data_IF_718532828520
#
_entry.id   IF_718532828520
#
_cell.length_a   1.000
_cell.length_b   1.000
_cell.length_c   1.000
_cell.angle_alpha   90.00
_cell.angle_beta   90.00
_cell.angle_gamma   90.00
#
_symmetry.space_group_name_H-M   'P 1'
#
loop_
_entity.id
_entity.type
_entity.pdbx_description
1 polymer ?
#
# COMPACT_ATOMS: atom_id res chain seq x y z
N UNK A 1 -5.37 10.33 6.19
CA UNK A 1 -7.16 10.14 7.17
C UNK A 1 -8.03 10.60 5.80
N UNK A 2 -7.73 11.24 5.18
CA UNK A 2 -8.96 11.56 3.91
C UNK A 2 -8.99 10.74 3.27
N UNK A 3 -8.44 9.96 2.37
CA UNK A 3 -8.36 8.98 1.34
C UNK A 3 -9.53 7.64 1.97
N UNK A 4 -9.64 7.55 3.38
CA UNK A 4 -10.37 6.66 3.85
C UNK A 4 -11.90 6.93 4.08
N UNK A 5 -12.32 8.58 3.93
CA UNK A 5 -13.44 9.07 3.60
C UNK A 5 -13.92 9.22 2.35
N UNK A 6 -12.87 8.28 1.33
CA UNK A 6 -13.53 8.55 0.45
C UNK A 6 -12.46 9.25 -0.86
N UNK A 7 -11.72 9.81 -0.15
CA UNK A 7 -10.51 11.07 -1.32
C UNK A 7 -9.27 10.33 -1.57
N UNK A 8 -9.76 9.18 -3.09
CA UNK A 8 -9.12 8.49 -3.63
C UNK A 8 -9.23 8.17 -4.88
N UNK A 9 -8.43 7.69 -5.80
CA UNK A 9 -8.59 7.41 -6.78
C UNK A 9 -8.16 6.75 -7.54
N UNK A 10 -8.36 5.99 -8.96
CA UNK A 10 -7.26 5.05 -9.95
C UNK A 10 -6.34 5.76 -10.78
N UNK A 11 -5.13 5.28 -11.00
CA UNK A 11 -4.20 5.77 -11.99
C UNK A 11 -3.86 4.62 -12.48
N UNK A 12 -4.94 4.36 -13.88
CA UNK A 12 -4.34 3.49 -15.74
C UNK A 12 -2.92 4.06 -15.82
N UNK A 13 -2.07 3.49 -15.95
CA UNK A 13 -0.89 3.65 -17.24
C UNK A 13 -1.03 2.65 -18.58
N UNK A 14 -1.55 3.21 -19.46
CA UNK A 14 -1.22 2.12 -20.57
C UNK A 14 0.21 2.05 -21.33
N UNK A 15 0.77 0.75 -21.38
CA UNK A 15 1.90 -0.04 -21.98
C UNK A 15 1.72 -0.87 -22.56
N UNK A 16 2.59 -1.75 -22.45
CA UNK A 16 2.32 -3.25 -22.68
C UNK A 16 2.49 -4.01 -21.86
N UNK A 17 1.17 -5.60 -22.10
CA UNK A 17 1.34 -5.59 -20.83
C UNK A 17 1.63 -7.41 -21.31
N UNK A 18 2.60 -8.32 -20.08
CA UNK A 18 2.84 -9.22 -20.15
C UNK A 18 1.94 -10.83 -20.51
N UNK A 19 0.85 -10.70 -20.78
CA UNK A 19 -0.13 -11.34 -21.45
C UNK A 19 -1.07 -10.58 -21.84
N UNK A 20 -1.72 -11.40 -22.81
CA UNK A 20 -3.09 -10.75 -23.68
C UNK A 20 -4.14 -11.00 -22.80
N UNK A 21 -5.00 -10.10 -22.79
CA UNK A 21 -6.36 -9.96 -22.99
C UNK A 21 -7.48 -9.45 -23.57
N UNK A 22 -8.67 -9.73 -23.48
CA UNK A 22 -9.94 -9.40 -24.07
C UNK A 22 -10.60 -8.10 -24.06
N UNK A 23 -10.30 -7.89 -22.78
CA UNK A 23 -11.08 -6.49 -21.83
C UNK A 23 -10.38 -6.02 -20.99
N UNK A 24 -10.52 -4.80 -20.79
CA UNK A 24 -10.18 -4.01 -19.81
C UNK A 24 -11.24 -3.41 -18.56
N UNK A 25 -11.11 -4.04 -17.49
CA UNK A 25 -12.48 -3.65 -16.90
C UNK A 25 -11.87 -2.51 -15.78
N UNK A 26 -10.83 -2.27 -15.83
CA UNK A 26 -10.01 -0.57 -15.04
C UNK A 26 -9.34 -1.12 -13.68
N UNK A 27 -9.98 0.06 -12.78
CA UNK A 27 -9.20 -0.72 -11.20
C UNK A 27 -10.86 -0.93 -10.59
N UNK A 28 -10.11 -1.94 -9.29
CA UNK A 28 -11.11 -2.44 -9.05
C UNK A 28 -10.75 -2.16 -7.63
N UNK A 29 -10.88 -1.73 -6.51
CA UNK A 29 -10.94 -0.98 -5.43
C UNK A 29 -11.66 -2.12 -4.22
N UNK A 30 -10.11 -2.23 -3.11
CA UNK A 30 -10.67 -2.96 -2.23
C UNK A 30 -10.59 -1.98 -1.14
N UNK A 31 -11.43 -2.31 -0.11
CA UNK A 31 -11.49 -0.44 0.75
C UNK A 31 -12.16 -1.22 1.84
N UNK A 32 -11.73 -1.65 3.16
CA UNK A 32 -12.28 -1.55 4.63
C UNK A 32 -13.20 0.10 4.28
N UNK A 33 -14.54 -0.72 5.79
CA UNK A 33 -15.68 0.69 5.50
C UNK A 33 -16.01 0.44 6.90
N UNK A 34 -16.57 1.53 7.64
CA UNK A 34 -17.06 1.49 8.88
C UNK A 34 -18.21 3.04 8.65
N UNK A 35 -19.16 2.90 9.55
CA UNK A 35 -19.84 4.01 9.38
C UNK A 35 -19.48 5.28 10.22
N UNK A 36 -18.65 5.15 11.00
CA UNK A 36 -17.74 6.50 11.71
C UNK A 36 -16.83 6.79 10.51
N UNK A 37 -16.69 8.29 11.18
CA UNK A 37 -15.66 8.85 10.07
C UNK A 37 -14.02 8.56 10.64
N UNK A 38 -13.17 8.86 9.35
CA UNK A 38 -11.91 8.41 9.70
C UNK A 38 -11.13 9.55 10.99
N UNK A 39 -11.66 10.90 11.36
CA UNK A 39 -11.81 11.53 12.47
C UNK A 39 -12.30 10.89 13.77
N UNK A 40 -13.06 10.07 13.71
CA UNK A 40 -13.65 9.55 14.68
C UNK A 40 -12.83 8.27 14.79
N UNK A 41 -12.43 7.61 14.11
CA UNK A 41 -12.09 6.25 14.40
C UNK A 41 -10.35 6.56 15.09
N UNK A 42 -9.89 7.58 14.62
CA UNK A 42 -8.61 8.09 15.25
C UNK A 42 -8.32 7.95 16.45
N UNK A 43 -9.38 8.64 16.80
CA UNK A 43 -9.46 9.09 18.19
C UNK A 43 -10.04 7.33 19.29
N UNK A 44 -10.05 6.52 19.03
CA UNK A 44 -10.19 5.20 19.09
C UNK A 44 -8.84 4.56 18.54
N UNK A 45 -8.38 4.55 17.94
CA UNK A 45 -7.08 3.81 17.66
C UNK A 45 -5.98 4.13 18.26
N UNK A 46 -6.16 5.82 18.88
CA UNK A 46 -5.02 6.42 20.05
C UNK A 46 -5.28 5.85 20.98
N UNK A 47 -6.65 6.03 21.45
CA UNK A 47 -6.85 5.07 23.35
C UNK A 47 -6.48 3.99 23.42
N UNK A 48 -6.50 3.22 22.15
CA UNK A 48 -7.24 1.66 22.47
C UNK A 48 -6.44 0.46 21.70
N UNK A 49 -5.49 1.14 20.78
CA UNK A 49 -4.77 0.81 19.57
C UNK A 49 -6.24 0.58 18.16
N UNK A 50 -6.18 -0.47 16.86
CA UNK A 50 -6.64 -0.54 15.71
C UNK A 50 -7.88 -0.82 16.29
N UNK A 51 -9.15 0.15 15.20
CA UNK A 51 -10.54 -0.12 15.76
C UNK A 51 -10.79 -1.62 14.72
N UNK A 52 -11.68 -1.75 14.90
CA UNK A 52 -12.61 -3.41 14.47
C UNK A 52 -12.90 -2.35 13.37
N UNK A 53 -13.08 -2.81 12.24
CA UNK A 53 -14.05 -2.15 11.23
C UNK A 53 -15.34 -2.99 10.90
N UNK A 54 -16.49 -2.31 10.61
CA UNK A 54 -17.92 -2.97 9.96
C UNK A 54 -17.73 -4.00 9.51
N UNK A 55 -17.22 -3.75 8.49
CA UNK A 55 -17.11 -4.36 6.82
C UNK A 55 -15.66 -4.03 5.55
N UNK A 56 -16.62 -4.23 4.13
CA UNK A 56 -15.28 -3.91 3.19
C UNK A 56 -16.19 -3.75 2.37
N UNK A 57 -15.74 -2.86 1.17
CA UNK A 57 -16.46 -2.52 0.12
C UNK A 57 -15.26 -2.80 -1.26
N UNK A 58 -15.95 -3.21 -2.53
CA UNK A 58 -15.71 -3.37 -3.80
C UNK A 58 -16.15 -2.72 -4.62
N UNK A 59 -15.62 -1.82 -5.18
CA UNK A 59 -15.82 -0.28 -5.70
C UNK A 59 -17.13 0.08 -5.19
N UNK A 60 -16.13 0.33 -3.91
CA UNK A 60 -17.31 1.23 -3.10
C UNK A 60 -18.78 0.75 -3.18
N UNK A 61 -19.00 -0.39 -2.98
CA UNK A 61 -20.18 -0.64 -2.55
C UNK A 61 -20.13 -2.12 -2.00
N UNK A 62 -20.87 -2.68 -1.15
CA UNK A 62 -21.33 -4.19 -0.40
C UNK A 62 -22.49 -3.94 -0.01
N UNK A 63 -23.04 -5.60 0.12
CA UNK A 63 -24.50 -5.58 1.14
C UNK A 63 -23.88 -5.94 2.26
N UNK A 64 -24.54 -5.15 3.53
CA UNK A 64 -24.37 -5.06 4.85
C UNK A 64 -25.48 -5.81 5.47
N UNK A 65 -25.36 -6.52 6.54
CA UNK A 65 -26.45 -6.71 7.34
C UNK A 65 -26.16 -5.86 8.85
N UNK A 66 -27.42 -5.07 9.16
CA UNK A 66 -27.29 -4.13 10.63
C UNK A 66 -28.45 -5.33 11.29
N UNK A 67 -28.00 -5.91 12.20
CA UNK A 67 -28.89 -6.96 13.23
C UNK A 67 -30.05 -7.11 12.53
N UNK A 68 -30.27 -7.59 11.34
CA UNK A 68 -30.94 -8.17 10.24
C UNK A 68 -31.86 -6.92 9.52
N UNK A 69 -31.35 -6.23 9.35
CA UNK A 69 -31.55 -5.33 8.29
C UNK A 69 -30.32 -5.33 7.11
N UNK A 70 -30.66 -5.91 6.41
CA UNK A 70 -30.25 -5.50 4.70
C UNK A 70 -29.61 -4.50 4.25
N UNK A 71 -28.90 -3.81 3.65
CA UNK A 71 -28.85 -2.49 3.08
C UNK A 71 -27.81 -2.48 2.04
N UNK A 72 -27.58 -1.50 1.17
CA UNK A 72 -26.72 -1.71 0.07
C UNK A 72 -26.54 -2.61 -1.09
N UNK A 73 -25.79 -2.95 -1.99
CA UNK A 73 -26.15 -3.58 -3.09
C UNK A 73 -24.48 -4.14 -2.92
N UNK A 74 -24.05 -5.38 -3.80
CA UNK A 74 -22.83 -5.98 -4.09
C UNK A 74 -22.47 -5.30 -5.47
N UNK A 75 -21.57 -5.41 -5.41
CA UNK A 75 -20.52 -4.98 -6.89
C UNK A 75 -20.87 -6.38 -7.84
N UNK A 76 -21.20 -5.68 -9.09
CA UNK A 76 -21.53 -7.18 -10.29
C UNK A 76 -20.99 -6.46 -11.08
N UNK A 77 -20.44 -7.54 -11.95
CA UNK A 77 -19.79 -7.39 -13.64
C UNK A 77 -20.17 -9.02 -14.59
N UNK A 78 -20.91 -8.48 -15.58
CA UNK A 78 -21.19 -9.36 -16.41
C UNK A 78 -19.54 -9.99 -17.44
N UNK A 79 -19.53 -11.05 -17.50
CA UNK A 79 -18.51 -11.49 -18.49
C UNK A 79 -19.36 -12.29 -19.71
N UNK A 80 -18.12 -12.47 -20.98
CA UNK A 80 -19.10 -13.66 -21.79
C UNK A 80 -17.87 -15.03 -21.75
N UNK A 81 -18.66 -15.94 -21.86
CA UNK A 81 -17.97 -17.25 -21.08
C UNK A 81 -16.84 -17.75 -22.68
N UNK A 82 -15.57 -17.45 -22.19
CA UNK A 82 -14.47 -17.65 -23.03
C UNK A 82 -13.69 -16.74 -23.36
N UNK A 83 -13.65 -15.52 -22.79
CA UNK A 83 -13.44 -14.25 -23.15
C UNK A 83 -12.55 -13.74 -21.65
N UNK A 84 -11.77 -13.29 -21.51
CA UNK A 84 -10.45 -13.14 -20.99
C UNK A 84 -10.60 -11.39 -20.21
N UNK A 85 -10.27 -11.07 -18.85
CA UNK A 85 -10.93 -9.93 -18.26
C UNK A 85 -9.21 -9.49 -17.47
N UNK A 86 -8.79 -8.22 -17.92
CA UNK A 86 -7.83 -7.68 -16.94
C UNK A 86 -8.86 -6.93 -15.93
N UNK A 87 -8.70 -6.81 -14.72
CA UNK A 87 -8.48 -6.60 -13.62
C UNK A 87 -7.55 -5.71 -12.70
N UNK A 88 -7.33 -4.68 -12.63
CA UNK A 88 -6.31 -3.69 -12.12
C UNK A 88 -6.68 -3.68 -10.18
N UNK A 89 -6.43 -4.35 -9.33
CA UNK A 89 -7.08 -5.13 -7.92
C UNK A 89 -5.94 -3.75 -7.23
N UNK A 90 -6.49 -3.06 -6.53
CA UNK A 90 -5.88 -1.97 -5.61
C UNK A 90 -6.58 -2.19 -4.35
N UNK A 91 -5.81 -2.31 -3.29
CA UNK A 91 -6.28 -2.15 -1.80
C UNK A 91 -6.22 -0.63 -1.34
N UNK A 92 -6.77 -0.04 -1.47
CA UNK A 92 -7.35 1.44 -0.84
C UNK A 92 -7.85 1.53 0.74
N UNK A 93 -7.39 0.27 1.38
CA UNK A 93 -8.17 0.18 3.00
C UNK A 93 -6.99 0.85 3.66
N UNK A 94 -7.34 1.34 4.90
CA UNK A 94 -6.62 2.02 5.58
C UNK A 94 -5.87 1.09 6.82
N UNK A 95 -6.46 -0.13 7.17
CA UNK A 95 -5.66 -0.91 8.16
C UNK A 95 -5.83 -2.73 7.49
N UNK A 96 -6.63 -2.58 6.37
CA UNK A 96 -7.26 -4.07 6.19
C UNK A 96 -6.51 -4.81 5.19
N UNK A 97 -5.45 -5.34 5.52
CA UNK A 97 -4.88 -6.45 4.35
C UNK A 97 -5.86 -7.39 3.68
N UNK A 98 -5.93 -7.77 2.56
CA UNK A 98 -7.00 -8.03 1.73
C UNK A 98 -6.34 -9.97 1.32
N UNK A 99 -7.12 -11.10 1.21
CA UNK A 99 -6.47 -11.91 0.38
C UNK A 99 -7.95 -11.91 -0.76
N UNK A 100 -7.88 -11.28 -2.40
CA UNK A 100 -8.33 -11.71 -3.38
C UNK A 100 -8.37 -12.98 -4.29
N UNK A 101 -9.66 -13.21 -4.43
CA UNK A 101 -9.84 -14.89 -5.23
C UNK A 101 -11.00 -14.32 -6.16
N UNK A 102 -11.59 -15.01 -6.49
CA UNK A 102 -12.97 -15.73 -7.44
C UNK A 102 -12.68 -17.04 -7.63
N UNK A 103 -14.44 -17.42 -7.29
CA UNK A 103 -14.68 -18.22 -7.04
C UNK A 103 -14.34 -19.77 -8.27
N UNK A 104 -13.72 -20.88 -8.50
CA UNK A 104 -13.44 -21.44 -9.36
C UNK A 104 -12.52 -21.03 -10.40
N UNK A 105 -12.06 -19.88 -10.81
CA UNK A 105 -10.73 -19.17 -11.55
C UNK A 105 -9.86 -19.34 -10.66
N UNK A 106 -9.11 -19.08 -12.05
CA UNK A 106 -7.78 -18.90 -11.58
C UNK A 106 -6.99 -17.40 -11.89
N UNK A 107 -6.24 -16.91 -10.80
CA UNK A 107 -5.86 -15.90 -11.25
C UNK A 107 -4.66 -15.92 -12.30
N UNK A 108 -4.64 -14.92 -13.04
CA UNK A 108 -2.85 -14.48 -14.35
C UNK A 108 -2.62 -13.39 -13.58
N UNK A 109 -1.42 -12.98 -12.37
CA UNK A 109 -0.72 -12.19 -12.26
C UNK A 109 0.23 -11.81 -13.12
N UNK A 110 -0.23 -10.36 -13.70
CA UNK A 110 0.79 -9.85 -14.87
C UNK A 110 1.34 -8.92 -14.63
N UNK A 111 1.30 -8.06 -13.74
CA UNK A 111 2.40 -6.73 -12.69
C UNK A 111 1.79 -6.76 -11.33
N UNK A 112 2.41 -6.15 -10.57
CA UNK A 112 2.76 -5.65 -9.16
C UNK A 112 3.17 -4.26 -8.97
N UNK A 113 2.35 -3.16 -8.63
CA UNK A 113 2.87 -1.64 -8.41
C UNK A 113 3.47 -1.15 -9.26
N UNK A 114 2.46 -0.75 -10.58
CA UNK A 114 2.88 -0.52 -12.10
C UNK A 114 4.38 -1.61 -12.75
N UNK A 115 5.00 -2.26 -11.98
CA UNK A 115 5.87 -3.41 -12.25
C UNK A 115 5.48 -4.08 -13.37
N UNK A 116 5.85 -4.62 -14.70
CA UNK A 116 5.35 -5.82 -15.06
C UNK A 116 6.11 -6.71 -14.50
N UNK A 117 5.70 -8.23 -14.68
CA UNK A 117 6.14 -9.20 -14.24
C UNK A 117 6.03 -10.53 -15.00
N UNK A 118 6.88 -11.21 -15.27
CA UNK A 118 6.87 -12.69 -15.64
C UNK A 118 5.19 -13.06 -15.30
N UNK A 119 4.60 -13.39 -16.33
CA UNK A 119 2.99 -13.65 -15.60
C UNK A 119 2.95 -15.14 -14.92
N UNK A 120 2.64 -15.23 -13.38
CA UNK A 120 2.14 -17.00 -12.74
C UNK A 120 0.52 -16.84 -12.51
N UNK A 121 0.42 -18.07 -12.10
CA UNK A 121 -1.03 -18.20 -11.84
C UNK A 121 -1.15 -18.81 -10.98
N UNK A 122 -2.38 -18.10 -10.02
CA UNK A 122 -2.74 -18.52 -8.50
C UNK A 122 -4.68 -18.72 -8.18
N UNK A 123 -4.72 -19.03 -7.20
CA UNK A 123 -6.40 -19.41 -6.69
C UNK A 123 -6.65 -17.80 -6.55
N UNK A 124 -5.85 -16.99 -5.35
CA UNK A 124 -5.66 -15.97 -4.93
C UNK A 124 -4.85 -15.19 -4.92
N UNK A 125 -4.59 -14.05 -4.33
CA UNK A 125 -3.87 -13.17 -4.41
C UNK A 125 -3.86 -12.22 -3.20
N UNK A 126 -2.76 -12.23 -2.43
CA UNK A 126 -2.53 -11.65 -1.02
C UNK A 126 -2.14 -9.89 -1.32
N UNK A 127 -2.96 -9.18 -0.69
CA UNK A 127 -2.81 -8.00 -1.30
C UNK A 127 -2.60 -6.60 -0.14
N UNK A 128 -1.47 -6.86 0.52
CA UNK A 128 -1.46 -5.58 1.61
C UNK A 128 -1.80 -4.01 1.18
N UNK A 129 -2.12 -3.14 2.25
CA UNK A 129 -2.45 -1.62 2.20
C UNK A 129 -1.93 -0.52 1.23
N UNK A 130 -2.32 -0.22 -0.25
CA UNK A 130 -1.62 0.53 -1.04
C UNK A 130 -0.80 -0.30 -2.45
N UNK A 131 -1.00 -1.81 -2.31
CA UNK A 131 -0.47 -2.83 -2.81
C UNK A 131 -1.57 -2.62 -4.54
N UNK A 132 -0.89 -3.34 -5.58
CA UNK A 132 -1.79 -3.02 -6.72
C UNK A 132 -1.20 -4.23 -7.42
N UNK A 133 -2.38 -5.20 -7.86
CA UNK A 133 -2.06 -6.20 -9.18
C UNK A 133 -2.85 -6.16 -10.01
N UNK A 134 -2.28 -5.87 -11.01
CA UNK A 134 -3.12 -6.40 -12.34
C UNK A 134 -2.91 -8.08 -12.87
N UNK A 135 -4.27 -8.63 -13.13
CA UNK A 135 -5.00 -9.84 -12.70
C UNK A 135 -5.37 -10.07 -14.37
N UNK A 136 -5.64 -11.50 -14.88
CA UNK A 136 -6.00 -11.31 -15.91
C UNK A 136 -6.53 -12.55 -15.89
N UNK A 137 -8.17 -12.85 -15.89
CA UNK A 137 -9.10 -13.60 -15.68
C UNK A 137 -9.98 -14.73 -16.52
N UNK A 138 -9.85 -15.24 -17.08
CA UNK A 138 -10.45 -16.03 -18.18
C UNK A 138 -11.75 -16.38 -17.78
N UNK A 139 -12.82 -16.43 -18.38
CA UNK A 139 -13.97 -17.02 -18.37
C UNK A 139 -14.42 -18.05 -18.60
N UNK A 140 -13.88 -18.79 -17.87
CA UNK A 140 -13.84 -20.43 -18.37
C UNK A 140 -14.58 -21.44 -18.14
N UNK A 141 -15.03 -21.01 -16.26
CA UNK A 141 -16.36 -21.98 -15.83
C UNK A 141 -17.20 -22.48 -15.86
N UNK A 142 -18.11 -22.06 -17.56
CA UNK A 142 -19.18 -21.92 -17.45
C UNK A 142 -20.10 -23.38 -17.29
N UNK A 143 -19.51 -24.45 -17.13
CA UNK A 143 -19.48 -25.62 -17.00
C UNK A 143 -19.87 -26.14 -15.64
N UNK A 144 -19.47 -24.92 -14.79
CA UNK A 144 -19.71 -24.89 -13.08
C UNK A 144 -20.82 -24.43 -12.56
N UNK A 145 -20.72 -22.91 -13.06
CA UNK A 145 -22.00 -22.22 -13.16
C UNK A 145 -21.85 -21.30 -13.78
N UNK A 146 -23.25 -20.50 -13.46
CA UNK A 146 -23.49 -18.72 -14.56
C UNK A 146 -23.19 -17.62 -13.54
N UNK A 147 -23.15 -17.74 -12.30
CA UNK A 147 -22.36 -16.67 -11.11
C UNK A 147 -21.48 -17.50 -10.25
N UNK A 148 -20.36 -16.41 -9.86
CA UNK A 148 -19.64 -16.51 -8.84
C UNK A 148 -19.43 -15.36 -8.42
N UNK A 149 -18.66 -16.06 -6.70
CA UNK A 149 -18.52 -14.99 -5.98
C UNK A 149 -17.08 -14.35 -6.30
N UNK A 150 -16.79 -13.05 -6.20
CA UNK A 150 -16.16 -12.22 -6.50
C UNK A 150 -16.07 -11.74 -4.65
N UNK A 151 -14.54 -12.06 -4.39
CA UNK A 151 -14.29 -12.23 -2.60
C UNK A 151 -13.13 -11.01 -2.06
N UNK A 152 -13.23 -10.35 -1.37
CA UNK A 152 -12.23 -9.58 -0.31
C UNK A 152 -12.46 -10.09 0.60
N UNK A 153 -11.17 -10.88 1.56
CA UNK A 153 -11.27 -11.80 2.25
C UNK A 153 -10.02 -10.95 3.26
N UNK A 154 -10.86 -9.93 4.47
CA UNK A 154 -9.65 -9.42 5.23
C UNK A 154 -8.88 -10.85 5.98
N UNK A 155 -7.51 -10.59 6.03
CA UNK A 155 -6.34 -11.26 6.63
C UNK A 155 -6.71 -11.19 8.50
N UNK A 156 -7.40 -12.16 8.79
CA UNK A 156 -7.47 -12.00 10.38
C UNK A 156 -6.41 -12.27 10.96
N UNK A 157 -5.32 -12.23 10.56
CA UNK A 157 -3.89 -12.61 11.31
C UNK A 157 -3.54 -11.04 11.74
N UNK A 158 -3.49 -10.08 10.96
CA UNK A 158 -2.78 -8.24 10.95
C UNK A 158 -4.48 -7.90 10.86
N UNK A 159 -5.48 -7.84 10.41
CA UNK A 159 -6.70 -6.75 10.59
C UNK A 159 -7.80 -7.31 11.00
N UNK A 160 -8.29 -6.89 11.88
CA UNK A 160 -9.28 -6.64 12.49
C UNK A 160 -10.92 -6.02 11.75
N UNK A 161 -12.26 -7.37 11.65
CA UNK A 161 -13.22 -6.97 10.28
C UNK A 161 -14.39 -7.48 11.24
N UNK A 162 -15.40 -6.68 11.42
CA UNK A 162 -16.67 -7.52 11.68
C UNK A 162 -17.94 -8.05 10.57
N UNK A 163 -17.18 -8.22 9.33
CA UNK A 163 -17.83 -8.93 8.46
C UNK A 163 -16.50 -9.69 7.88
N UNK A 164 -15.64 -10.50 8.15
CA UNK A 164 -14.87 -10.96 7.27
C UNK A 164 -15.09 -12.56 6.15
N UNK A 165 -16.46 -12.50 6.26
CA UNK A 165 -16.55 -13.44 5.42
C UNK A 165 -17.88 -13.03 4.33
N UNK A 166 -17.74 -11.92 4.50
CA UNK A 166 -19.35 -11.50 3.53
C UNK A 166 -18.81 -10.11 2.67
N UNK A 167 -17.58 -9.59 2.47
CA UNK A 167 -16.91 -8.80 1.60
C UNK A 167 -16.68 -9.07 -0.18
N UNK A 168 -18.46 -9.30 -0.63
CA UNK A 168 -18.35 -9.72 -1.65
C UNK A 168 -18.69 -8.92 -2.79
N UNK A 169 -18.46 -9.45 -4.41
CA UNK A 169 -18.73 -8.80 -5.53
C UNK A 169 -19.22 -10.09 -6.28
N UNK A 170 -20.26 -10.42 -7.50
CA UNK A 170 -20.53 -11.12 -8.28
C UNK A 170 -19.83 -10.76 -9.71
N UNK A 171 -19.42 -12.28 -10.27
CA UNK A 171 -19.38 -12.19 -11.33
C UNK A 171 -20.51 -12.83 -12.10
N UNK A 172 -21.32 -12.52 -13.27
CA UNK A 172 -22.19 -13.33 -13.97
C UNK A 172 -21.69 -13.84 -15.10
N UNK A 173 -22.17 -14.51 -15.73
CA UNK A 173 -22.22 -15.12 -16.99
C UNK A 173 -23.35 -14.56 -18.16
N UNK A 174 -23.12 -14.20 -19.60
CA UNK A 174 -23.98 -13.63 -20.30
C UNK A 174 -24.95 -12.82 -19.54
N UNK A 175 -26.33 -13.45 -19.81
CA UNK A 175 -27.81 -12.53 -18.93
C UNK A 175 -27.68 -13.11 -17.86
N UNK A 176 -27.37 -13.99 -17.07
CA UNK A 176 -27.51 -14.51 -15.30
C UNK A 176 -27.48 -13.54 -14.22
N UNK A 177 -28.39 -13.28 -13.82
CA UNK A 177 -28.46 -12.31 -12.70
C UNK A 177 -29.13 -12.90 -11.20
N UNK A 178 -28.89 -14.45 -11.36
CA UNK A 178 -28.90 -15.25 -9.66
C UNK A 178 -27.43 -14.73 -9.00
N UNK A 179 -27.93 -14.75 -7.74
CA UNK A 179 -27.10 -15.56 -6.39
C UNK A 179 -26.40 -16.54 -6.37
N UNK A 180 -24.66 -16.44 -6.29
CA UNK A 180 -24.15 -17.25 -6.72
C UNK A 180 -24.03 -18.63 -5.58
N UNK A 181 -23.98 -19.61 -5.98
CA UNK A 181 -24.21 -21.06 -4.89
C UNK A 181 -22.83 -21.62 -4.88
N UNK A 182 -21.43 -21.15 -5.64
CA UNK A 182 -20.33 -21.48 -5.79
C UNK A 182 -19.65 -21.00 -4.28
N UNK A 183 -18.38 -22.10 -3.98
CA UNK A 183 -18.00 -22.26 -2.77
C UNK A 183 -16.25 -21.09 -2.78
N UNK A 184 -16.04 -20.91 -1.74
CA UNK A 184 -14.36 -20.20 -1.74
C UNK A 184 -13.82 -21.14 -1.78
N UNK A 185 -12.60 -20.82 -2.45
CA UNK A 185 -11.07 -21.61 -2.50
C UNK A 185 -10.92 -21.44 -0.91
N UNK A 186 -10.18 -22.63 -0.83
CA UNK A 186 -9.28 -22.77 0.72
C UNK A 186 -7.88 -21.95 0.77
N UNK A 187 -8.16 -20.68 1.76
CA UNK A 187 -7.50 -19.98 1.56
C UNK A 187 -6.14 -20.75 3.17
N UNK A 188 -4.97 -20.97 2.15
CA UNK A 188 -4.30 -21.50 3.36
C UNK A 188 -2.85 -20.52 4.13
N UNK A 189 -2.51 -19.63 3.20
CA UNK A 189 -1.73 -18.84 3.95
C UNK A 189 -2.35 -17.36 4.49
N UNK A 190 -2.39 -16.69 5.50
CA UNK A 190 -3.01 -15.82 6.15
C UNK A 190 -2.08 -15.07 6.95
N UNK A 191 -0.71 -14.65 6.64
CA UNK A 191 0.02 -13.99 7.51
C UNK A 191 0.69 -12.60 6.70
N UNK A 192 -0.37 -12.14 6.26
CA UNK A 192 -0.26 -10.57 5.91
C UNK A 192 1.30 -9.94 4.91
N UNK A 193 1.97 -11.72 4.93
CA UNK A 193 3.50 -10.88 4.19
C UNK A 193 3.26 -10.89 2.87
N UNK A 194 2.07 -10.86 2.11
CA UNK A 194 2.16 -10.57 0.47
C UNK A 194 2.26 -11.97 -0.35
N UNK A 195 2.48 -11.72 -1.17
CA UNK A 195 2.65 -12.34 -2.72
C UNK A 195 3.91 -13.26 -2.73
N UNK A 196 4.17 -14.45 -2.71
CA UNK A 196 5.63 -14.81 -2.45
C UNK A 196 6.54 -14.15 -3.36
N UNK A 197 7.52 -13.42 -2.73
CA UNK A 197 9.06 -12.91 -3.58
C UNK A 197 9.59 -13.34 -4.53
N UNK A 198 9.28 -15.08 -4.92
CA UNK A 198 10.49 -15.99 -6.16
C UNK A 198 8.88 -15.82 -6.84
N UNK A 199 7.49 -15.65 -6.70
CA UNK A 199 6.82 -15.45 -8.17
C UNK A 199 6.86 -14.02 -8.39
N UNK A 200 7.16 -12.81 -7.83
CA UNK A 200 6.98 -11.65 -8.23
C UNK A 200 8.45 -11.33 -9.10
N UNK A 201 8.57 -11.22 -10.32
CA UNK A 201 9.86 -11.68 -11.05
C UNK A 201 9.59 -10.11 -12.23
N UNK A 202 10.01 -8.78 -12.33
CA UNK A 202 10.23 -8.38 -13.53
C UNK A 202 10.61 -8.96 -14.23
N UNK A 203 9.40 -8.62 -15.25
CA UNK A 203 9.88 -8.92 -16.46
C UNK A 203 10.84 -8.12 -17.43
N UNK A 204 11.06 -6.76 -17.43
CA UNK A 204 12.01 -5.96 -17.52
C UNK A 204 13.36 -6.61 -16.44
N UNK A 205 14.38 -7.35 -17.11
CA UNK A 205 15.84 -7.58 -15.90
C UNK A 205 16.50 -6.18 -15.78
N UNK A 206 16.39 -5.38 -14.53
CA UNK A 206 16.92 -4.59 -13.86
C UNK A 206 17.76 -5.17 -12.84
N UNK A 207 19.52 -4.93 -12.50
CA UNK A 207 20.63 -5.38 -12.12
C UNK A 207 20.34 -3.80 -10.54
N UNK A 208 20.74 -4.77 -9.28
CA UNK A 208 20.61 -3.68 -8.40
C UNK A 208 22.08 -4.04 -7.54
N UNK A 209 22.72 -4.65 -8.19
CA UNK A 209 24.28 -4.79 -7.54
C UNK A 209 25.13 -4.45 -7.17
N UNK A 210 24.91 -2.92 -8.00
CA UNK A 210 25.78 -1.40 -6.81
C UNK A 210 25.22 -1.48 -5.46
N UNK A 211 23.85 -1.92 -4.97
CA UNK A 211 23.34 -1.06 -3.67
C UNK A 211 23.72 -2.79 -3.00
N UNK A 212 24.28 -3.54 -3.32
CA UNK A 212 25.08 -5.09 -2.25
C UNK A 212 26.89 -4.35 -1.72
N UNK A 213 26.79 -3.37 -2.23
CA UNK A 213 28.27 -2.69 -2.40
C UNK A 213 28.40 -1.09 -1.07
N UNK A 214 26.78 -1.14 -1.32
CA UNK A 214 26.32 0.41 -0.37
C UNK A 214 26.62 -0.58 1.07
N UNK A 215 27.08 0.43 2.06
CA UNK A 215 26.93 0.03 3.22
C UNK A 215 25.21 0.01 3.69
N UNK A 216 24.80 -0.64 4.39
CA UNK A 216 23.20 0.05 5.30
C UNK A 216 23.82 1.02 5.61
N UNK A 217 23.30 1.97 4.96
CA UNK A 217 23.23 3.55 5.52
C UNK A 217 21.79 3.74 6.58
N UNK A 218 21.42 3.59 6.35
CA UNK A 218 20.16 3.37 7.39
C UNK A 218 19.30 2.08 7.68
N UNK A 219 19.88 1.99 8.78
CA UNK A 219 19.54 0.25 9.60
C UNK A 219 18.49 1.07 10.58
N UNK A 220 16.98 0.94 11.11
CA UNK A 220 16.10 1.30 11.67
C UNK A 220 14.89 0.78 12.03
N UNK A 221 14.85 0.89 13.23
CA UNK A 221 13.94 -0.29 14.03
C UNK A 221 12.56 0.36 14.54
N UNK A 222 11.41 -0.33 14.11
CA UNK A 222 9.98 0.05 14.84
C UNK A 222 10.01 -0.32 15.67
N UNK A 223 9.59 1.02 16.47
CA UNK A 223 9.54 1.46 17.94
C UNK A 223 8.06 1.91 18.06
N UNK A 224 8.24 2.02 19.97
CA UNK A 224 7.14 2.93 20.12
C UNK A 224 7.66 4.07 21.17
N UNK A 225 7.03 5.46 20.84
CA UNK A 225 7.56 6.37 21.86
C UNK A 225 6.14 6.56 23.10
N UNK A 226 6.34 7.55 23.13
CA UNK A 226 5.09 8.26 24.56
C UNK A 226 3.82 8.14 23.84
N UNK A 227 3.14 7.52 24.51
CA UNK A 227 1.42 7.54 23.81
C UNK A 227 1.67 5.91 23.00
N UNK A 228 0.59 6.51 21.69
CA UNK A 228 0.77 5.49 20.85
C UNK A 228 2.01 5.98 19.56
N UNK A 229 2.51 7.02 20.01
CA UNK A 229 3.16 7.70 18.50
C UNK A 229 4.64 6.53 18.12
N UNK A 230 4.31 6.32 16.69
CA UNK A 230 5.62 5.22 15.95
C UNK A 230 6.55 6.00 16.03
N UNK A 231 7.91 5.19 15.97
CA UNK A 231 9.03 5.55 15.63
C UNK A 231 9.67 4.39 14.65
N UNK A 232 10.51 5.09 13.73
CA UNK A 232 11.41 4.55 12.84
C UNK A 232 13.11 4.99 13.65
N UNK A 233 13.39 4.10 14.20
CA UNK A 233 14.89 4.34 14.99
C UNK A 233 14.45 5.05 15.99
N UNK A 234 14.63 6.34 16.56
CA UNK A 234 14.71 7.36 17.90
C UNK A 234 13.70 8.22 17.47
N UNK A 235 13.22 8.29 15.97
CA UNK A 235 12.37 9.78 15.67
C UNK A 235 10.86 9.34 15.25
N UNK A 236 9.93 9.92 15.56
CA UNK A 236 8.61 9.70 15.37
C UNK A 236 8.74 11.40 14.24
N UNK A 237 7.98 11.08 13.08
CA UNK A 237 8.33 12.02 11.86
C UNK A 237 6.89 12.74 12.38
N UNK A 238 7.48 14.28 12.15
CA UNK A 238 6.31 15.51 12.10
C UNK A 238 6.39 16.61 10.94
N UNK A 239 5.73 16.92 10.24
CA UNK A 239 6.01 17.73 9.40
C UNK A 239 5.05 18.69 9.77
N UNK A 240 5.85 20.16 9.71
CA UNK A 240 4.98 21.26 9.81
C UNK A 240 4.40 21.71 8.92
N UNK A 241 2.91 21.71 8.72
CA UNK A 241 1.99 22.08 7.43
C UNK A 241 2.78 23.69 6.77
N UNK A 242 3.27 24.27 7.84
CA UNK A 242 3.06 26.12 7.69
C UNK A 242 4.64 25.84 7.15
N UNK A 243 5.25 24.99 7.10
CA UNK A 243 7.20 24.86 7.32
C UNK A 243 7.27 23.51 6.38
N UNK A 244 6.72 23.03 5.48
CA UNK A 244 6.70 21.62 5.01
C UNK A 244 8.47 21.62 4.08
N UNK A 245 8.98 20.26 4.40
CA UNK A 245 10.47 20.29 4.40
C UNK A 245 10.51 20.48 2.47
N UNK A 246 9.82 20.69 1.90
CA UNK A 246 10.01 21.33 0.61
C UNK A 246 10.19 22.53 0.29
N UNK A 247 9.54 23.41 1.49
CA UNK A 247 9.41 24.43 1.36
C UNK A 247 10.62 25.26 2.20
N UNK A 248 11.02 24.45 3.33
CA UNK A 248 12.61 24.63 3.33
C UNK A 248 13.76 24.61 2.49
N UNK A 249 13.25 23.70 1.44
CA UNK A 249 14.44 23.31 0.46
C UNK A 249 14.63 24.02 -0.47
N UNK A 250 13.32 24.68 -0.87
CA UNK A 250 13.11 25.72 -1.68
C UNK A 250 13.53 26.68 -1.31
N UNK A 251 13.83 26.94 -0.03
CA UNK A 251 14.78 28.34 0.87
C UNK A 251 15.81 28.31 0.90
N UNK A 252 16.42 27.23 0.51
CA UNK A 252 17.75 27.18 0.60
C UNK A 252 18.23 26.90 1.86
N UNK A 253 17.19 26.13 2.88
CA UNK A 253 17.66 25.96 4.29
C UNK A 253 17.70 24.17 3.83
N UNK A 254 18.43 23.45 4.34
CA UNK A 254 19.06 22.17 4.65
C UNK A 254 19.48 21.52 5.94
N UNK A 255 18.97 22.48 6.84
CA UNK A 255 19.07 22.29 8.64
C UNK A 255 17.83 22.22 9.13
N UNK A 256 17.57 20.55 9.07
CA UNK A 256 16.01 19.74 9.21
C UNK A 256 15.58 19.64 10.77
N UNK A 257 15.33 19.77 11.52
CA UNK A 257 14.47 19.50 12.86
C UNK A 257 15.01 18.21 12.60
N UNK A 258 15.43 16.89 14.10
CA UNK A 258 15.41 15.71 14.02
C UNK A 258 14.08 15.04 13.68
N UNK A 259 12.97 16.07 14.18
CA UNK A 259 11.54 15.14 14.09
C UNK A 259 11.08 15.31 12.35
N UNK A 260 11.88 15.86 11.83
CA UNK A 260 11.75 15.61 10.12
C UNK A 260 12.05 14.50 9.45
N UNK A 261 12.59 13.66 10.46
CA UNK A 261 13.88 12.53 10.13
C UNK A 261 14.33 12.22 8.57
N UNK A 262 14.63 13.32 8.12
CA UNK A 262 15.05 13.07 6.61
C UNK A 262 16.87 13.22 6.92
N UNK A 263 16.62 11.96 5.40
CA UNK A 263 17.96 11.43 5.17
C UNK A 263 18.13 12.41 3.75
N UNK A 264 19.26 13.12 3.34
CA UNK A 264 20.06 13.65 2.45
C UNK A 264 20.57 13.14 1.62
N UNK A 265 19.98 12.47 0.20
CA UNK A 265 21.09 12.70 -1.09
C UNK A 265 21.01 13.60 -1.75
N UNK A 266 22.41 13.78 -1.89
CA UNK A 266 22.96 15.01 -2.84
C UNK A 266 23.15 14.60 -4.00
N UNK A 267 24.05 13.34 -4.30
CA UNK A 267 24.69 12.96 -5.46
C UNK A 267 23.71 12.02 -6.28
N UNK A 268 23.23 12.84 -7.91
CA UNK A 268 22.89 11.86 -8.65
C UNK A 268 23.23 10.10 -8.96
N UNK A 269 22.53 9.52 -8.43
CA UNK A 269 22.62 7.90 -8.86
C UNK A 269 23.25 7.48 -7.93
N UNK A 270 23.38 8.09 -6.65
CA UNK A 270 23.74 6.79 -5.45
C UNK A 270 22.61 6.09 -5.11
N UNK A 271 23.36 5.17 -4.54
CA UNK A 271 22.06 4.18 -3.74
C UNK A 271 21.63 4.19 -1.93
N UNK A 272 20.82 4.05 -1.71
CA UNK A 272 20.72 3.76 -0.68
C UNK A 272 20.22 2.76 -0.13
N UNK A 273 21.14 1.97 0.59
CA UNK A 273 20.00 0.23 1.25
C UNK A 273 19.52 0.86 2.52
N UNK A 274 18.14 0.63 2.86
CA UNK A 274 17.17 0.80 3.67
C UNK A 274 17.11 -0.33 4.36
N UNK A 275 17.11 -0.93 5.46
CA UNK A 275 16.79 -1.73 6.21
C UNK A 275 15.53 -2.06 7.64
N UNK A 276 14.78 -2.29 7.27
CA UNK A 276 13.63 -1.88 8.22
C UNK A 276 13.37 -2.87 8.98
N UNK A 277 13.70 -3.07 10.48
CA UNK A 277 12.85 -4.32 11.31
C UNK A 277 12.15 -4.26 12.35
N UNK A 278 11.48 -4.82 12.39
CA UNK A 278 10.30 -4.73 13.65
C UNK A 278 10.30 -6.00 14.26
N UNK A 279 9.97 -5.63 15.73
CA UNK A 279 9.97 -6.77 16.75
C UNK A 279 8.78 -6.91 17.26
N UNK A 280 7.59 -6.14 16.55
CA UNK A 280 6.71 -6.32 16.69
C UNK A 280 5.75 -7.54 16.24
N UNK A 281 4.67 -8.50 16.66
CA UNK A 281 3.64 -8.99 16.00
C UNK A 281 3.04 -8.78 14.95
N UNK A 282 2.96 -7.81 14.37
CA UNK A 282 2.50 -7.00 13.11
C UNK A 282 3.11 -7.06 12.14
N UNK A 283 2.58 -6.82 10.87
CA UNK A 283 3.29 -7.03 9.49
C UNK A 283 2.78 -5.35 8.86
N UNK A 284 4.02 -4.96 8.32
CA UNK A 284 3.73 -3.49 8.07
C UNK A 284 3.94 -2.84 6.15
N UNK A 285 2.87 -3.15 5.38
CA UNK A 285 3.31 -2.60 4.12
C UNK A 285 4.06 -1.00 4.49
N UNK A 286 5.34 -1.05 3.76
CA UNK A 286 6.23 -0.14 3.79
C UNK A 286 6.23 0.38 2.52
N UNK A 287 5.58 1.80 1.82
CA UNK A 287 5.90 2.51 0.63
C UNK A 287 6.54 3.50 0.86
N UNK A 288 7.35 3.73 -0.23
CA UNK A 288 8.19 4.46 -0.92
C UNK A 288 7.49 5.77 -2.24
N UNK A 289 7.77 7.38 -1.49
CA UNK A 289 6.96 7.54 -2.82
C UNK A 289 8.13 8.24 -4.06
N UNK A 290 7.90 8.32 -5.02
CA UNK A 290 8.54 8.67 -6.62
C UNK A 290 9.17 7.45 -6.70
N UNK A 291 9.05 6.24 -6.01
CA UNK A 291 10.27 5.53 -6.80
C UNK A 291 9.63 3.88 -6.91
N UNK A 292 9.87 2.49 -7.78
CA UNK A 292 10.06 1.67 -7.66
C UNK A 292 11.08 0.89 -6.81
N UNK A 293 11.18 0.78 -5.82
CA UNK A 293 12.57 0.22 -5.02
C UNK A 293 12.55 -1.34 -5.45
N UNK A 294 13.61 -1.64 -5.51
CA UNK A 294 14.05 -3.05 -5.16
C UNK A 294 13.98 -3.37 -4.34
N UNK A 295 13.38 -4.79 -3.71
CA UNK A 295 12.99 -5.69 -2.72
C UNK A 295 14.27 -6.47 -2.55
N UNK A 296 15.72 -6.01 -1.98
CA UNK A 296 16.54 -7.16 -1.88
C UNK A 296 16.18 -8.59 -0.90
N UNK A 297 15.53 -7.92 0.82
CA UNK A 297 15.25 -9.29 1.41
C UNK A 297 14.50 -8.87 2.34
N UNK A 298 13.49 -9.99 2.68
CA UNK A 298 12.68 -9.72 3.69
C UNK A 298 12.86 -11.04 4.16
N UNK A 299 12.66 -11.18 5.80
CA UNK A 299 12.10 -12.36 6.08
C UNK A 299 12.31 -11.98 7.56
N UNK A 300 11.53 -13.39 8.72
CA UNK A 300 11.83 -13.06 9.63
C UNK A 300 13.16 -12.78 10.96
N UNK A 301 12.52 -12.68 12.02
CA UNK A 301 14.47 -12.31 12.83
C UNK A 301 15.00 -11.10 12.74
N UNK A 302 16.28 -10.58 13.63
CA UNK A 302 16.37 -9.55 13.41
C UNK A 302 17.74 -9.49 12.08
N UNK A 303 17.93 -8.43 11.20
CA UNK A 303 18.77 -8.06 10.17
C UNK A 303 20.07 -8.83 10.16
N UNK A 304 20.65 -8.11 11.42
CA UNK A 304 22.01 -8.53 11.67
C UNK A 304 22.47 -10.15 11.86
N UNK A 305 21.28 -10.91 13.07
CA UNK A 305 21.37 -12.38 13.42
C UNK A 305 21.15 -13.13 12.08
N UNK A 306 20.51 -12.92 11.23
CA UNK A 306 19.86 -13.87 10.07
C UNK A 306 20.95 -13.59 8.88
N UNK A 307 21.58 -12.50 9.06
CA UNK A 307 22.49 -11.74 7.87
C UNK A 307 22.06 -12.44 6.51
N UNK A 308 21.12 -11.98 5.88
CA UNK A 308 20.40 -12.67 4.28
C UNK A 308 21.49 -11.99 3.44
N UNK A 309 21.20 -13.01 2.37
CA UNK A 309 21.78 -13.01 0.92
C UNK A 309 20.79 -12.18 0.75
N UNK A 310 21.84 -10.98 0.28
CA UNK A 310 20.94 -9.91 -0.58
C UNK A 310 20.54 -10.12 -2.49
N UNK A 311 19.35 -10.63 -2.47
CA UNK A 311 18.84 -10.69 -4.21
C UNK A 311 19.25 -9.61 -5.09
N UNK A 312 19.92 -9.25 -5.82
CA UNK A 312 20.61 -7.93 -6.46
C UNK A 312 20.56 -8.30 -7.66
N UNK A 313 20.05 -9.43 -7.89
CA UNK A 313 20.52 -9.95 -9.62
C UNK A 313 18.52 -10.08 -9.93
N UNK A 314 17.80 -8.88 -10.71
CA UNK A 314 17.00 -8.98 -11.38
C UNK A 314 15.46 -9.21 -10.00
N UNK A 315 15.54 -8.39 -8.47
CA UNK A 315 15.34 -8.67 -7.63
C UNK A 315 13.75 -8.41 -7.82
N UNK A 316 12.13 -8.43 -6.88
CA UNK A 316 11.21 -8.04 -7.27
C UNK A 316 10.98 -6.55 -6.87
N UNK A 317 10.67 -5.98 -7.87
CA UNK A 317 10.69 -4.13 -7.71
C UNK A 317 9.03 -3.89 -7.66
N UNK A 318 9.00 -2.91 -6.69
CA UNK A 318 7.31 -2.22 -6.34
C UNK A 318 7.42 -0.72 -5.63
N UNK A 319 6.67 -0.80 -4.99
CA UNK A 319 6.50 0.80 -4.57
C UNK A 319 5.68 0.63 -3.14
N UNK A 320 5.30 -0.47 -2.96
CA UNK A 320 4.57 -1.14 -1.27
C UNK A 320 4.79 -2.20 -0.83
N UNK A 321 5.98 -2.35 -0.35
CA UNK A 321 6.26 -4.28 0.37
C UNK A 321 6.25 -4.16 1.69
N UNK A 322 5.88 -5.71 1.58
CA UNK A 322 5.18 -5.97 3.39
C UNK A 322 6.85 -6.04 4.48
N UNK A 323 6.61 -5.10 5.14
CA UNK A 323 7.78 -5.83 6.05
C UNK A 323 7.21 -6.94 7.37
N UNK A 324 7.33 -8.23 7.25
CA UNK A 324 7.04 -9.23 7.72
C UNK A 324 6.94 -8.74 9.76
N UNK A 325 5.86 -9.46 10.47
CA UNK A 325 5.82 -9.65 11.47
C UNK A 325 6.76 -9.97 12.42
N UNK A 326 7.72 -9.56 13.75
CA UNK A 326 9.17 -9.84 14.05
C UNK A 326 10.08 -10.31 12.67
N UNK A 327 10.22 -9.37 12.16
CA UNK A 327 11.02 -9.46 11.34
C UNK A 327 11.82 -8.18 10.22
N UNK A 328 12.51 -8.39 9.01
CA UNK A 328 13.50 -7.05 8.45
C UNK A 328 12.82 -6.91 7.01
N UNK A 329 12.60 -6.03 6.67
CA UNK A 329 12.56 -5.67 4.84
C UNK A 329 13.87 -4.70 4.91
N UNK A 330 14.70 -5.59 4.06
CA UNK A 330 15.52 -4.96 3.12
C UNK A 330 15.38 -4.06 1.46
N UNK A 331 15.25 -2.57 1.41
CA UNK A 331 14.88 -2.50 0.06
C UNK A 331 16.22 -1.18 -0.38
N UNK A 332 16.29 -1.28 -1.91
CA UNK A 332 17.31 -0.28 -2.06
C UNK A 332 16.21 0.80 -3.15
N UNK A 333 17.50 1.60 -3.55
CA UNK A 333 16.13 2.65 -4.73
C UNK A 333 17.90 3.76 -4.79
N UNK A 334 17.36 4.02 -5.95
CA UNK A 334 18.75 4.95 -6.88
C UNK A 334 17.91 6.37 -6.70
N UNK A 335 19.04 7.63 -6.55
CA UNK A 335 18.70 9.07 -6.46
C UNK A 335 19.01 9.52 -7.66
N UNK A 336 17.71 9.24 -8.39
CA UNK A 336 17.61 8.95 -9.73
C UNK A 336 16.34 10.48 -10.13
N UNK A 337 15.60 11.02 -8.95
CA UNK A 337 14.25 11.59 -9.24
C UNK A 337 14.27 12.69 -8.12
N UNK A 338 14.81 13.56 -8.11
CA UNK A 338 15.12 15.34 -7.49
C UNK A 338 13.76 15.55 -6.28
N UNK A 339 13.51 15.41 -5.25
CA UNK A 339 12.40 15.85 -4.92
C UNK A 339 12.89 15.38 -3.26
N UNK A 340 11.61 15.36 -2.17
CA UNK A 340 11.25 15.15 -1.54
C UNK A 340 10.39 14.14 -0.82
N UNK A 341 10.55 12.56 -0.97
CA UNK A 341 9.90 11.42 -0.49
C UNK A 341 10.00 10.75 0.42
N UNK A 342 8.73 10.24 0.67
CA UNK A 342 8.36 9.95 1.98
C UNK A 342 8.13 8.36 1.74
N UNK A 343 9.04 7.97 2.98
CA UNK A 343 8.92 6.21 3.10
C UNK A 343 8.23 5.85 4.28
N UNK A 344 7.09 5.40 4.21
CA UNK A 344 6.17 5.63 5.45
C UNK A 344 5.50 3.98 5.46
N UNK A 345 4.59 3.58 6.27
CA UNK A 345 4.22 2.60 7.00
C UNK A 345 2.44 3.02 6.25
N UNK A 346 2.27 2.17 5.25
CA UNK A 346 0.56 2.61 4.87
C UNK A 346 -0.21 2.10 5.35
N UNK A 347 -0.73 1.47 6.46
CA UNK A 347 -1.34 1.67 7.83
C UNK A 347 -1.63 2.80 8.46
N UNK A 348 -2.82 3.77 7.97
CA UNK A 348 -2.68 4.82 8.72
C UNK A 348 -3.05 5.09 9.74
N UNK A 349 -3.59 4.26 10.75
CA UNK A 349 -2.98 4.89 12.10
C UNK A 349 -1.61 4.75 12.85
N UNK A 350 -1.24 4.12 11.77
CA UNK A 350 0.47 4.45 11.58
C UNK A 350 1.10 5.40 11.17
N UNK A 351 0.59 6.04 9.98
CA UNK A 351 1.53 7.04 9.04
C UNK A 351 1.17 8.22 9.94
N UNK A 352 -0.25 8.23 10.29
CA UNK A 352 -0.43 9.72 11.26
C UNK A 352 0.50 9.84 12.45
N UNK A 353 0.29 8.77 13.64
CA UNK A 353 1.24 8.36 14.51
C UNK A 353 2.56 8.55 14.29
N UNK A 354 3.22 8.92 13.17
CA UNK A 354 4.71 8.91 12.61
C UNK A 354 5.53 8.09 12.00
N UNK A 355 5.08 7.14 12.01
CA UNK A 355 5.61 5.99 11.15
C UNK A 355 6.23 6.48 9.78
N UNK A 356 7.06 7.06 9.59
CA UNK A 356 7.67 7.44 8.45
C UNK A 356 8.53 8.10 8.99
N UNK A 357 9.58 8.06 7.28
CA UNK A 357 11.01 9.34 7.34
C UNK A 357 11.08 9.98 5.97
N UNK A 358 11.89 10.56 5.51
CA UNK A 358 11.82 11.81 4.21
C UNK A 358 13.54 11.06 3.76
N UNK A 359 13.29 11.28 2.72
CA UNK A 359 14.66 11.54 1.59
C UNK A 359 14.47 12.31 0.87
N UNK A 360 15.64 13.51 0.94
CA UNK A 360 15.37 14.42 0.24
C UNK A 360 16.39 14.44 -0.78
N UNK A 361 16.19 13.96 -2.01
CA UNK A 361 17.15 14.13 -2.84
C UNK A 361 17.46 15.09 -4.47
N UNK A 362 18.69 15.30 -4.24
CA UNK A 362 19.07 16.43 -5.11
C UNK A 362 18.24 17.95 -4.57
N UNK A 363 18.51 18.07 -3.96
CA UNK A 363 18.13 19.16 -3.26
C UNK A 363 18.39 20.51 -4.31
N UNK A 364 19.77 20.85 -4.80
CA UNK A 364 19.55 21.42 -5.80
C UNK A 364 18.79 21.84 -6.74
N UNK A 365 18.18 20.81 -7.23
CA UNK A 365 17.21 20.70 -8.57
C UNK A 365 15.96 20.96 -8.39
N UNK A 366 15.42 20.74 -7.13
CA UNK A 366 14.12 20.50 -6.34
C UNK A 366 13.50 22.21 -6.65
N UNK A 367 14.09 23.22 -6.76
CA UNK A 367 13.44 24.30 -7.07
C UNK A 367 12.83 24.54 -8.53
N UNK A 368 13.78 23.77 -9.41
CA UNK A 368 13.72 23.75 -11.19
C UNK A 368 11.66 22.96 -11.60
N UNK A 369 11.51 22.29 -9.93
CA UNK A 369 9.98 21.56 -10.36
C UNK A 369 9.35 22.11 -9.90
N UNK A 370 9.21 23.00 -8.47
CA UNK A 370 8.05 23.75 -7.70
C UNK A 370 8.28 24.87 -8.52
N UNK A 371 6.59 25.57 -7.72
CA UNK A 371 6.75 26.73 -8.16
C UNK A 371 6.69 27.28 -6.80
N UNK A 372 7.49 27.72 -6.13
CA UNK A 372 7.80 28.65 -4.41
C UNK A 372 6.12 29.33 -4.45
N UNK A 373 6.13 30.00 -5.11
CA UNK A 373 5.01 31.32 -4.95
C UNK A 373 4.05 30.78 -4.82
N UNK A 374 2.87 29.59 -4.63
CA UNK A 374 2.12 28.87 -4.96
C UNK A 374 2.47 28.09 -3.46
N UNK A 375 3.55 27.20 -3.11
CA UNK A 375 3.48 26.43 -1.99
C UNK A 375 3.69 27.47 -0.74
N UNK A 376 4.20 28.80 -0.82
CA UNK A 376 4.12 29.45 0.17
C UNK A 376 2.45 30.44 0.58
N UNK A 377 1.68 30.48 -0.62
CA UNK A 377 0.64 30.76 -0.63
C UNK A 377 -0.13 30.02 -0.05
N UNK A 378 0.23 29.01 0.17
CA UNK A 378 -0.79 27.57 0.49
C UNK A 378 -0.41 27.40 1.98
N UNK A 379 0.88 27.85 1.99
CA UNK A 379 1.43 27.63 3.87
C UNK A 379 0.77 28.59 4.47
N UNK A 380 0.80 29.68 4.32
CA UNK A 380 0.54 31.29 4.47
C UNK A 380 -1.42 31.40 4.95
N UNK A 381 -1.97 30.65 4.08
CA UNK A 381 -2.95 30.41 3.97
C UNK A 381 -3.34 29.36 5.22
N UNK A 382 -2.73 28.38 5.27
CA UNK A 382 -2.99 27.36 6.46
C UNK A 382 -2.86 27.91 7.66
N UNK A 383 -0.94 28.58 7.86
CA UNK A 383 -1.12 29.56 9.07
C UNK A 383 -2.24 30.42 9.54
N UNK A 384 -2.77 31.49 8.42
CA UNK A 384 -3.81 31.97 8.63
C UNK A 384 -4.88 31.19 9.63
N UNK A 385 -5.54 30.09 8.84
CA UNK A 385 -6.52 29.36 9.22
C UNK A 385 -6.43 28.81 10.55
N UNK A 386 -5.26 27.97 10.59
CA UNK A 386 -4.83 27.66 12.00
C UNK A 386 -4.66 28.16 13.20
N UNK A 387 -4.34 29.45 13.12
CA UNK A 387 -4.07 30.50 14.28
C UNK A 387 -5.35 31.07 13.99
N UNK A 388 -6.15 31.34 13.20
CA UNK A 388 -7.73 31.46 13.53
C UNK A 388 -8.58 31.00 14.09
N UNK A 389 -8.63 29.82 14.03
CA UNK A 389 -9.24 28.49 14.70
C UNK A 389 -8.70 27.92 15.99
N UNK A 390 -7.21 28.59 16.37
CA UNK A 390 -6.51 28.30 17.42
C UNK A 390 -6.68 26.38 17.48
N UNK A 391 -6.51 25.90 16.05
CA UNK A 391 -5.68 24.41 15.94
C UNK A 391 -4.19 24.34 16.31
N UNK A 392 -4.34 23.28 17.05
CA UNK A 392 -2.87 23.08 17.02
C UNK A 392 -2.70 21.78 16.52
N UNK A 393 -1.72 20.93 15.85
CA UNK A 393 -1.30 19.82 15.37
C UNK A 393 -0.79 19.03 16.40
N UNK A 394 -1.78 17.83 16.09
CA UNK A 394 -1.40 16.50 16.92
C UNK A 394 -1.09 15.62 16.72
N UNK A 395 -0.85 15.37 15.52
CA UNK A 395 -0.29 14.02 14.37
C UNK A 395 1.03 14.27 13.81
N UNK A 396 1.47 13.44 13.31
CA UNK A 396 2.70 13.22 12.28
C UNK A 396 2.05 14.69 10.94
N UNK A 397 1.25 15.21 10.49
CA UNK A 397 1.23 15.99 9.55
C UNK A 397 1.03 15.06 8.29
N UNK A 398 0.95 13.85 8.19
CA UNK A 398 1.22 12.97 6.83
C UNK A 398 -0.32 12.58 6.95
#
# INVERSE_FOLDING_TARGET
MQAWDGVFGGIVIHGPATANYDHDLGNLFLQDWDSRTASQLIIVADATGPPTLETGLINGTNSYNDSGTVTGDRFTTTWDSGSSYLLRVVNVGVDTHFTFTIDNHTLQVIATDFVPIVPYTTDSVSIGMGQRYDIIVTADQAAVASDFWLRAVPDTFCSNNGAPDDIKGIVHYGDSDSEPTTSAWAITEIDCTGEPRASVVPYLSLDASAAGDVSVDDEVTVGFGSGLTWLLGDVSLVVDWQDPTAKMVLNNDTTFATSNAVTLMPTAGDWTLLVIESLFAVAHPIHLHGHDFYSLASGTGAYADVAPTLNTANPPRRDVEMLPAGGYLAIAFKADNPGVWLAHCHIGWHTSEGFALQFVEQYSLIAAQYNATTMDDQCTAWDTYQTSAGLVQDDSGI
#
